data_IF_930394580886
#
_entry.id   IF_930394580886
#
_cell.length_a   1.000
_cell.length_b   1.000
_cell.length_c   1.000
_cell.angle_alpha   90.00
_cell.angle_beta   90.00
_cell.angle_gamma   90.00
#
_symmetry.space_group_name_H-M   'P 1'
#
loop_
_entity.id
_entity.type
_entity.pdbx_description
1 polymer ?
#
# COMPACT_ATOMS: atom_id res chain seq x y z
N UNK A 1 -11.85 1.55 21.73
CA UNK A 1 -12.14 2.60 20.41
C UNK A 1 -12.79 1.73 19.57
N UNK A 2 -13.74 2.10 18.98
CA UNK A 2 -14.76 1.46 18.18
C UNK A 2 -13.99 1.38 17.08
N UNK A 3 -14.49 0.13 15.81
CA UNK A 3 -14.17 0.08 14.11
C UNK A 3 -14.67 1.55 13.66
N UNK A 4 -15.45 2.13 14.06
CA UNK A 4 -16.50 3.37 13.64
C UNK A 4 -15.21 4.41 14.05
N UNK A 5 -14.47 4.41 14.78
CA UNK A 5 -13.64 6.00 15.21
C UNK A 5 -12.47 5.46 14.60
N UNK A 6 -11.61 4.46 13.53
CA UNK A 6 -10.71 3.77 13.42
C UNK A 6 -11.05 4.73 12.06
N UNK A 7 -12.24 4.36 11.05
CA UNK A 7 -12.21 4.48 9.65
C UNK A 7 -12.27 6.12 9.78
N UNK A 8 -13.46 7.23 10.61
CA UNK A 8 -13.48 8.43 10.42
C UNK A 8 -12.13 9.10 10.65
N UNK A 9 -11.25 8.64 11.18
CA UNK A 9 -9.71 8.65 11.35
C UNK A 9 -8.54 8.50 10.10
N UNK A 10 -8.87 7.25 9.68
CA UNK A 10 -8.69 7.15 8.33
C UNK A 10 -8.42 8.41 7.12
N UNK A 11 -9.76 8.60 6.98
CA UNK A 11 -10.65 9.97 5.93
C UNK A 11 -9.68 10.81 6.29
N UNK A 12 -10.06 11.35 7.59
CA UNK A 12 -9.38 13.34 7.90
C UNK A 12 -7.66 12.67 7.85
N UNK A 13 -7.37 11.57 7.83
CA UNK A 13 -5.87 11.51 7.76
C UNK A 13 -5.41 11.79 6.21
N UNK A 14 -5.93 11.07 5.58
CA UNK A 14 -5.48 11.39 4.43
C UNK A 14 -6.03 12.54 3.26
N UNK A 15 -6.97 13.20 4.26
CA UNK A 15 -7.53 14.46 3.75
C UNK A 15 -6.59 15.50 3.94
N UNK A 16 -5.70 15.75 5.10
CA UNK A 16 -4.49 16.29 5.83
C UNK A 16 -3.15 15.63 5.40
N UNK A 17 -3.18 14.73 4.98
CA UNK A 17 -1.93 14.33 4.37
C UNK A 17 -1.11 13.61 5.67
N UNK A 18 -1.90 13.46 6.42
CA UNK A 18 -0.94 12.48 7.47
C UNK A 18 -0.99 11.20 7.37
N UNK A 19 -0.16 10.73 8.16
CA UNK A 19 0.12 9.48 8.37
C UNK A 19 0.09 8.79 10.05
N UNK A 20 -0.50 7.52 10.32
CA UNK A 20 -0.37 7.31 11.97
C UNK A 20 0.36 5.88 11.64
N UNK A 21 1.54 6.64 12.55
CA UNK A 21 2.41 5.19 12.36
C UNK A 21 2.42 4.58 13.89
N UNK A 22 2.76 3.09 13.57
CA UNK A 22 2.85 2.51 14.70
C UNK A 22 4.66 1.95 15.28
N UNK A 23 4.86 3.15 16.36
CA UNK A 23 6.39 3.37 17.02
C UNK A 23 6.63 1.81 17.26
N UNK A 24 7.53 1.03 17.39
CA UNK A 24 8.29 -0.16 18.21
C UNK A 24 9.42 -0.14 18.41
N UNK A 25 10.05 -1.04 18.96
CA UNK A 25 11.17 -1.31 19.37
C UNK A 25 11.71 -2.66 19.21
N UNK A 26 13.34 -2.83 18.20
CA UNK A 26 13.47 -4.17 17.72
C UNK A 26 14.35 -4.67 18.91
N UNK A 27 15.04 -4.19 19.59
CA UNK A 27 16.07 -4.80 20.63
C UNK A 27 15.94 -3.13 22.11
N UNK A 28 16.30 -3.32 23.01
CA UNK A 28 16.40 -2.28 24.36
C UNK A 28 17.94 -1.84 24.48
N UNK A 29 18.85 -1.68 23.22
CA UNK A 29 20.36 -1.40 23.65
C UNK A 29 20.16 0.41 23.42
N UNK A 30 20.83 1.01 24.18
CA UNK A 30 20.69 2.57 24.09
C UNK A 30 21.17 3.14 22.83
N UNK A 31 21.99 2.18 22.02
CA UNK A 31 21.85 2.92 20.55
C UNK A 31 21.10 2.48 19.38
N UNK A 32 19.88 2.07 20.00
CA UNK A 32 18.65 1.12 18.75
C UNK A 32 17.99 2.58 18.77
N UNK A 33 17.62 2.61 17.01
CA UNK A 33 16.49 3.37 16.56
C UNK A 33 15.04 3.12 17.26
N UNK A 34 14.53 3.81 16.97
CA UNK A 34 13.02 3.29 17.05
C UNK A 34 12.31 2.59 15.67
N UNK A 35 11.89 1.88 15.21
CA UNK A 35 11.35 1.54 14.30
C UNK A 35 9.83 2.14 14.02
N UNK A 36 8.73 1.74 12.85
CA UNK A 36 7.41 2.30 12.57
C UNK A 36 6.80 1.84 11.31
N UNK A 37 6.05 1.19 11.56
CA UNK A 37 4.68 1.02 10.39
C UNK A 37 3.61 1.70 10.61
N UNK A 38 3.14 1.75 9.34
CA UNK A 38 1.69 2.30 9.48
C UNK A 38 0.63 1.45 10.04
N UNK A 39 0.05 2.44 10.54
CA UNK A 39 -1.22 1.66 11.62
C UNK A 39 -2.38 0.85 10.62
N UNK A 40 -2.73 1.18 9.47
CA UNK A 40 -3.07 0.43 8.79
C UNK A 40 -2.70 -1.31 8.12
N UNK A 41 -1.18 -1.30 8.24
CA UNK A 41 -1.02 -2.36 8.03
C UNK A 41 -0.73 -3.28 9.13
N UNK A 42 -1.17 -2.73 10.36
CA UNK A 42 -1.27 -3.66 11.25
C UNK A 42 -2.65 -4.32 12.22
N UNK A 43 -2.53 -5.07 12.42
CA UNK A 43 -3.92 -6.13 13.68
C UNK A 43 -3.87 -5.92 14.49
N UNK A 44 -3.19 -6.62 15.33
CA UNK A 44 -2.55 -7.24 16.52
C UNK A 44 -1.22 -6.85 17.23
N UNK A 45 -0.89 -7.07 18.78
CA UNK A 45 0.38 -7.24 19.06
C UNK A 45 0.19 -8.42 19.83
N UNK A 46 0.70 -9.44 19.63
CA UNK A 46 0.27 -10.74 20.50
C UNK A 46 2.15 -11.40 21.20
N UNK A 47 2.11 -11.42 22.48
CA UNK A 47 3.05 -12.32 23.09
C UNK A 47 3.59 -13.18 22.91
N UNK A 48 4.73 -13.58 22.20
CA UNK A 48 4.94 -14.46 21.51
C UNK A 48 5.53 -15.52 22.56
N UNK A 49 5.44 -15.80 23.62
CA UNK A 49 5.66 -16.64 24.51
C UNK A 49 4.09 -18.02 24.85
N UNK A 50 3.15 -16.78 24.43
CA UNK A 50 2.07 -17.67 24.71
C UNK A 50 0.93 -18.18 23.27
N UNK A 51 2.03 -17.89 22.50
CA UNK A 51 1.77 -19.30 21.10
C UNK A 51 2.74 -20.20 20.58
N UNK A 52 2.32 -21.40 20.61
CA UNK A 52 3.15 -22.68 19.93
C UNK A 52 3.59 -22.25 18.71
N UNK A 53 5.18 -21.82 18.47
CA UNK A 53 5.35 -22.09 17.04
C UNK A 53 5.84 -23.57 16.32
N UNK A 54 5.21 -23.46 15.46
CA UNK A 54 5.35 -24.63 14.22
C UNK A 54 6.65 -24.49 13.01
N UNK A 55 7.74 -25.10 13.75
CA UNK A 55 9.05 -24.69 12.64
C UNK A 55 8.79 -25.07 10.72
N UNK A 56 9.23 -24.46 10.11
CA UNK A 56 8.64 -24.73 8.42
C UNK A 56 10.25 -25.56 7.89
N UNK A 57 10.43 -26.96 7.62
CA UNK A 57 11.21 -27.03 7.03
C UNK A 57 12.21 -26.54 5.79
N UNK A 58 12.63 -26.62 5.53
CA UNK A 58 13.53 -25.92 3.97
C UNK A 58 12.71 -24.11 3.84
N UNK A 59 12.19 -23.40 4.96
CA UNK A 59 11.82 -21.89 5.10
C UNK A 59 13.03 -20.80 4.29
N UNK A 60 12.47 -19.81 4.36
CA UNK A 60 13.96 -18.90 4.31
C UNK A 60 14.35 -18.81 5.55
N UNK A 61 15.47 -18.37 5.80
CA UNK A 61 15.92 -18.22 7.39
C UNK A 61 15.63 -17.00 7.88
N UNK A 62 14.95 -15.90 7.36
CA UNK A 62 14.39 -15.26 8.27
C UNK A 62 12.75 -15.96 8.29
N UNK A 63 12.29 -16.44 8.25
CA UNK A 63 11.17 -17.34 8.59
C UNK A 63 11.25 -18.19 9.63
N UNK A 64 10.88 -18.12 10.80
CA UNK A 64 11.02 -19.11 12.02
C UNK A 64 9.90 -20.16 11.92
N UNK A 65 8.82 -19.81 11.68
CA UNK A 65 7.99 -20.82 11.57
C UNK A 65 6.90 -20.30 11.57
N UNK A 66 5.75 -21.20 11.90
CA UNK A 66 3.85 -20.61 11.77
C UNK A 66 3.66 -20.75 13.18
N UNK A 67 2.70 -19.84 13.72
CA UNK A 67 1.75 -19.77 14.75
C UNK A 67 0.34 -19.81 14.36
N UNK A 68 -0.51 -20.52 15.29
CA UNK A 68 -2.06 -20.45 15.00
C UNK A 68 -2.73 -19.24 15.62
N UNK A 69 -2.98 -18.22 15.03
CA UNK A 69 -3.95 -17.37 15.62
C UNK A 69 -5.69 -16.87 15.00
N UNK A 70 -6.54 -17.47 16.00
CA UNK A 70 -8.01 -17.49 15.85
C UNK A 70 -7.96 -18.11 14.72
N UNK A 71 -7.45 -19.34 14.31
CA UNK A 71 -7.76 -20.38 13.76
C UNK A 71 -6.77 -20.18 11.74
N UNK A 72 -6.12 -19.53 12.11
CA UNK A 72 -5.27 -18.91 11.07
C UNK A 72 -4.05 -19.57 11.34
N UNK A 73 -3.62 -19.73 10.10
CA UNK A 73 -2.02 -20.32 10.34
C UNK A 73 -0.72 -18.95 9.71
N UNK A 74 -0.35 -18.60 10.85
CA UNK A 74 0.37 -17.05 10.91
C UNK A 74 2.08 -17.00 10.41
N UNK A 75 2.44 -17.06 9.39
CA UNK A 75 3.91 -17.12 9.47
C UNK A 75 4.72 -15.94 10.14
N UNK A 76 5.81 -16.15 10.78
CA UNK A 76 6.68 -15.54 11.92
C UNK A 76 7.40 -15.05 11.10
N UNK A 77 8.29 -14.03 10.75
CA UNK A 77 9.35 -13.29 10.41
C UNK A 77 10.12 -12.83 11.62
N UNK A 78 11.54 -13.08 11.35
CA UNK A 78 12.41 -12.62 12.45
C UNK A 78 12.78 -11.38 12.07
N UNK A 79 12.15 -10.21 12.44
CA UNK A 79 12.18 -8.86 12.06
C UNK A 79 13.61 -8.48 12.47
N UNK A 80 14.03 -8.63 13.91
CA UNK A 80 15.36 -8.36 14.93
C UNK A 80 16.63 -8.70 13.83
N UNK A 81 16.24 -10.43 13.48
CA UNK A 81 17.71 -10.82 12.15
C UNK A 81 17.96 -10.04 10.80
N UNK A 82 16.52 -9.67 10.61
CA UNK A 82 16.91 -8.56 9.21
C UNK A 82 17.26 -7.72 9.16
N UNK A 83 17.16 -7.11 10.32
CA UNK A 83 18.00 -5.77 10.31
C UNK A 83 19.02 -5.77 11.33
N UNK A 84 19.80 -6.77 11.25
CA UNK A 84 21.14 -7.14 11.97
C UNK A 84 21.32 -6.85 13.55
N UNK A 85 19.98 -7.20 13.76
CA UNK A 85 19.76 -6.95 15.57
C UNK A 85 19.10 -8.26 15.96
N UNK A 86 19.90 -9.37 16.04
CA UNK A 86 19.21 -10.47 16.54
C UNK A 86 18.76 -10.79 17.79
N UNK A 87 17.36 -11.00 18.41
CA UNK A 87 17.07 -11.38 19.71
C UNK A 87 17.88 -12.92 20.24
N UNK A 88 17.97 -12.92 21.33
CA UNK A 88 18.66 -14.24 22.53
C UNK A 88 18.31 -13.98 23.26
N UNK A 89 18.19 -15.13 23.53
CA UNK A 89 18.18 -15.59 25.38
C UNK A 89 17.02 -14.90 25.82
N UNK A 90 17.22 -14.49 27.33
CA UNK A 90 15.40 -13.85 28.03
C UNK A 90 14.70 -12.85 26.85
N UNK A 91 15.56 -12.04 25.85
CA UNK A 91 15.10 -10.83 25.21
C UNK A 91 14.01 -11.56 24.00
N UNK A 92 14.49 -12.76 23.44
CA UNK A 92 13.40 -13.57 22.81
C UNK A 92 12.45 -14.30 23.05
N UNK A 93 12.64 -14.45 24.27
CA UNK A 93 11.63 -15.96 25.22
C UNK A 93 10.60 -14.42 25.88
N UNK A 94 10.88 -13.06 25.78
CA UNK A 94 9.71 -11.71 26.09
C UNK A 94 9.67 -11.62 24.99
N UNK A 95 9.82 -11.41 23.86
CA UNK A 95 9.07 -10.69 22.31
C UNK A 95 8.09 -10.50 22.00
N UNK A 96 7.77 -9.93 21.25
CA UNK A 96 6.32 -9.86 20.82
C UNK A 96 6.02 -10.54 19.34
N UNK A 97 4.99 -10.77 19.06
CA UNK A 97 4.71 -10.42 17.76
C UNK A 97 3.98 -9.58 17.03
N UNK A 98 3.79 -8.20 16.32
CA UNK A 98 3.03 -7.23 15.61
C UNK A 98 2.69 -8.66 14.23
N UNK A 99 0.81 -8.52 14.21
CA UNK A 99 0.31 -9.21 13.47
C UNK A 99 0.12 -8.04 12.23
N UNK A 100 0.43 -8.59 10.89
CA UNK A 100 0.57 -7.54 10.25
C UNK A 100 -0.51 -8.22 8.79
N UNK A 101 -1.30 -7.32 8.31
CA UNK A 101 -1.79 -6.89 6.56
C UNK A 101 -1.53 -6.49 5.77
N UNK A 102 -1.01 -7.06 4.73
CA UNK A 102 -0.23 -6.42 3.24
C UNK A 102 -0.54 -7.30 2.44
N UNK A 103 -2.04 -6.88 1.70
CA UNK A 103 -3.44 -7.09 0.65
C UNK A 103 -3.72 -7.84 0.91
N UNK A 104 -4.26 -8.45 2.37
CA UNK A 104 -4.65 -10.02 2.64
C UNK A 104 -4.19 -11.13 2.73
N UNK A 105 -2.38 -10.68 2.90
CA UNK A 105 -1.22 -11.87 3.41
C UNK A 105 -0.90 -11.31 4.70
N UNK A 106 -1.39 -12.46 5.51
CA UNK A 106 -1.31 -11.96 6.97
C UNK A 106 -0.06 -12.78 7.30
N UNK A 107 0.74 -11.88 8.15
CA UNK A 107 2.29 -12.22 8.80
C UNK A 107 2.21 -11.63 10.31
N UNK A 108 3.49 -12.46 10.89
CA UNK A 108 3.84 -11.46 12.41
C UNK A 108 4.91 -11.59 11.94
N UNK A 109 5.17 -10.18 12.50
CA UNK A 109 6.43 -9.87 12.63
C UNK A 109 7.01 -9.99 14.25
N UNK A 110 8.40 -10.70 14.65
CA UNK A 110 8.34 -10.62 15.88
C UNK A 110 9.45 -9.16 15.86
N UNK A 111 9.36 -9.02 17.10
CA UNK A 111 10.06 -7.56 17.90
C UNK A 111 10.29 -7.35 19.68
N UNK A 112 10.79 -6.39 19.61
CA UNK A 112 10.57 -7.07 21.25
C UNK A 112 9.39 -6.13 22.07
N UNK A 113 8.95 -4.62 21.60
CA UNK A 113 7.78 -4.01 22.37
C UNK A 113 7.39 -2.94 21.10
N UNK A 114 5.77 -2.84 21.33
CA UNK A 114 5.30 -1.92 21.08
C UNK A 114 5.53 -0.32 21.59
N UNK A 115 5.33 0.50 21.14
CA UNK A 115 5.66 1.24 22.18
C UNK A 115 4.85 2.61 22.17
N UNK A 116 4.30 3.00 20.98
CA UNK A 116 3.01 4.24 20.79
C UNK A 116 2.76 4.37 19.42
N UNK A 117 1.27 5.01 19.07
CA UNK A 117 0.75 5.22 18.21
C UNK A 117 1.66 6.38 17.51
N UNK A 118 1.77 7.90 16.68
CA UNK A 118 2.28 8.33 16.68
C UNK A 118 1.62 9.15 15.52
N UNK A 119 1.06 10.81 15.17
CA UNK A 119 0.99 11.39 14.06
C UNK A 119 1.77 12.33 13.00
N UNK A 120 2.00 11.77 12.01
CA UNK A 120 2.99 12.70 11.46
C UNK A 120 2.44 13.11 9.64
N UNK A 121 2.67 14.14 9.87
CA UNK A 121 2.41 14.60 8.49
C UNK A 121 3.96 14.52 7.25
N UNK A 122 3.36 14.12 6.02
CA UNK A 122 4.33 13.24 5.38
C UNK A 122 5.53 14.27 5.29
N UNK A 123 5.19 15.69 4.98
CA UNK A 123 6.33 16.82 5.07
C UNK A 123 7.40 16.89 6.17
N UNK A 124 7.56 16.11 7.32
CA UNK A 124 8.31 15.65 8.45
C UNK A 124 8.65 14.03 8.27
N UNK A 125 8.58 13.61 7.36
CA UNK A 125 9.23 11.96 6.85
C UNK A 125 10.35 12.48 5.63
N UNK A 126 11.19 12.35 6.01
CA UNK A 126 12.83 12.67 4.96
C UNK A 126 13.08 10.76 4.47
N UNK A 127 13.32 11.28 3.38
CA UNK A 127 14.04 10.08 2.62
C UNK A 127 14.98 9.99 3.24
N UNK A 128 15.80 8.43 3.97
CA UNK A 128 16.95 8.48 4.34
C UNK A 128 18.09 8.83 3.49
N UNK A 129 19.24 9.23 4.23
CA UNK A 129 20.77 9.46 3.34
C UNK A 129 21.64 8.17 3.37
N UNK A 130 21.82 8.18 2.31
CA UNK A 130 22.51 7.54 1.76
C UNK A 130 23.99 6.26 2.58
N UNK A 131 23.79 6.85 3.67
CA UNK A 131 24.43 6.30 4.86
C UNK A 131 23.33 5.30 6.30
N UNK A 132 21.90 5.65 5.51
CA UNK A 132 21.19 5.47 6.51
C UNK A 132 20.20 4.32 6.67
N UNK A 133 20.25 3.82 4.97
CA UNK A 133 19.64 3.82 4.30
C UNK A 133 19.93 1.76 4.55
N UNK A 134 20.75 1.37 5.53
CA UNK A 134 21.03 0.05 5.85
C UNK A 134 21.25 -0.95 4.81
N UNK A 135 21.86 -2.03 4.76
CA UNK A 135 22.29 -2.86 3.67
C UNK A 135 20.70 -2.95 3.01
N UNK A 136 20.96 -2.79 1.72
CA UNK A 136 20.22 -3.10 0.61
C UNK A 136 19.03 -2.22 0.66
N UNK A 137 18.95 -1.04 0.95
CA UNK A 137 17.97 -0.26 1.11
C UNK A 137 16.35 -0.20 2.06
N UNK A 138 16.80 -1.22 3.35
CA UNK A 138 15.36 -1.56 4.22
C UNK A 138 14.63 -0.49 4.38
N UNK A 139 15.25 0.82 4.69
CA UNK A 139 14.60 1.78 5.34
C UNK A 139 14.39 3.01 3.67
N UNK A 140 12.70 3.19 4.11
CA UNK A 140 11.98 4.17 3.80
C UNK A 140 11.73 5.20 3.23
N UNK A 141 11.60 5.54 4.66
CA UNK A 141 11.87 7.09 5.36
C UNK A 141 12.04 6.86 7.18
N UNK A 142 12.56 8.44 6.50
CA UNK A 142 12.81 8.59 8.43
C UNK A 142 12.23 9.98 9.40
N UNK A 143 12.24 9.46 10.31
CA UNK A 143 11.15 11.21 11.18
C UNK A 143 12.00 11.13 12.58
N UNK A 144 11.60 12.02 13.64
CA UNK A 144 11.74 12.20 14.96
C UNK A 144 10.79 11.97 15.64
N UNK A 145 11.17 11.40 16.47
CA UNK A 145 9.78 11.67 17.62
C UNK A 145 10.18 12.64 18.55
N UNK A 146 9.23 12.96 19.08
CA UNK A 146 8.77 14.71 20.39
C UNK A 146 10.18 14.70 21.09
N UNK A 147 11.02 13.76 21.25
CA UNK A 147 11.83 13.70 22.13
C UNK A 147 13.33 13.90 21.40
N UNK A 148 13.41 13.65 19.78
CA UNK A 148 14.89 13.83 19.37
C UNK A 148 14.82 12.99 18.45
N UNK A 149 14.25 11.34 19.24
CA UNK A 149 15.03 9.77 19.18
C UNK A 149 14.66 9.92 17.35
N UNK A 150 15.55 9.30 16.51
CA UNK A 150 15.36 8.77 14.92
C UNK A 150 14.49 7.61 15.12
N UNK A 151 13.46 7.64 14.33
CA UNK A 151 12.57 6.82 14.01
C UNK A 151 12.65 6.30 12.71
N UNK A 152 13.05 5.17 12.36
CA UNK A 152 12.72 4.36 10.76
C UNK A 152 11.98 3.87 10.41
N UNK A 153 11.20 3.99 9.34
CA UNK A 153 10.41 3.50 8.67
C UNK A 153 10.38 2.68 7.65
N UNK A 154 10.12 1.06 7.81
CA UNK A 154 10.74 -0.07 7.35
C UNK A 154 10.11 -0.18 5.86
N UNK A 155 10.91 -1.19 4.58
CA UNK A 155 10.44 -1.42 3.96
C UNK A 155 9.72 -2.58 4.07
N UNK A 156 8.71 -3.24 4.68
CA UNK A 156 8.08 -4.30 4.58
C UNK A 156 7.65 -4.83 3.42
N UNK A 157 7.49 -4.50 2.64
CA UNK A 157 7.03 -4.92 1.20
C UNK A 157 8.35 -5.55 0.76
N UNK A 158 9.58 -5.16 0.62
CA UNK A 158 10.51 -5.46 0.54
C UNK A 158 10.88 -6.76 1.12
N UNK A 159 10.89 -6.64 2.33
CA UNK A 159 10.87 -7.53 3.65
C UNK A 159 9.85 -9.42 3.08
N UNK A 160 8.67 -8.72 2.57
CA UNK A 160 7.77 -10.06 2.01
C UNK A 160 8.19 -10.39 0.71
N UNK A 161 8.79 -9.98 -0.38
CA UNK A 161 9.15 -10.18 -1.67
C UNK A 161 10.11 -10.91 -1.24
N UNK A 162 11.05 -10.94 -0.40
CA UNK A 162 12.47 -11.43 0.10
C UNK A 162 11.70 -13.48 0.84
N UNK A 163 10.80 -13.06 1.48
CA UNK A 163 10.59 -13.94 2.68
C UNK A 163 9.65 -15.15 1.94
N UNK A 164 8.96 -14.29 1.49
CA UNK A 164 7.62 -15.35 0.97
C UNK A 164 7.19 -14.95 -0.44
N UNK A 165 8.16 -14.87 -1.59
CA UNK A 165 8.01 -14.56 -2.77
C UNK A 165 6.86 -15.24 -3.00
N UNK A 166 6.59 -16.31 -2.82
CA UNK A 166 4.78 -16.97 -3.39
C UNK A 166 3.70 -15.94 -2.86
N UNK A 167 4.06 -15.82 -1.98
CA UNK A 167 2.77 -14.60 -1.47
C UNK A 167 2.62 -13.77 -2.54
N UNK A 168 3.42 -12.67 -3.72
CA UNK A 168 3.17 -12.17 -4.80
C UNK A 168 2.62 -12.93 -5.85
N UNK A 169 2.53 -13.85 -5.90
CA UNK A 169 1.97 -15.22 -7.21
C UNK A 169 0.83 -15.19 -7.49
N UNK A 170 -0.39 -14.50 -6.88
CA UNK A 170 -2.01 -14.43 -7.42
C UNK A 170 -2.25 -13.85 -8.76
N UNK A 171 -1.51 -13.55 -9.56
CA UNK A 171 -1.76 -12.84 -10.58
C UNK A 171 -2.33 -13.51 -11.82
N UNK A 172 -2.80 -15.17 -11.86
CA UNK A 172 -2.55 -15.70 -13.46
C UNK A 172 -3.93 -16.22 -13.58
N UNK A 173 -4.99 -16.09 -12.61
CA UNK A 173 -6.30 -16.72 -13.07
C UNK A 173 -7.28 -15.33 -13.76
N UNK A 174 -7.06 -14.27 -13.80
CA UNK A 174 -8.23 -13.41 -13.98
C UNK A 174 -7.45 -12.35 -15.38
N UNK A 175 -6.36 -12.50 -16.00
CA UNK A 175 -6.20 -11.83 -17.30
C UNK A 175 -6.65 -12.94 -18.35
N UNK A 176 -7.04 -13.93 -18.05
CA UNK A 176 -7.72 -15.26 -19.16
C UNK A 176 -8.81 -14.49 -19.24
N UNK A 177 -9.84 -14.22 -18.53
CA UNK A 177 -11.16 -13.50 -19.20
C UNK A 177 -10.91 -12.22 -19.87
N UNK A 178 -9.77 -11.14 -20.36
CA UNK A 178 -9.88 -10.22 -21.11
C UNK A 178 -10.31 -10.95 -22.84
N UNK A 179 -9.57 -12.60 -23.37
CA UNK A 179 -10.18 -13.15 -24.67
C UNK A 179 -10.95 -12.79 -25.41
N UNK A 180 -12.32 -12.52 -24.76
CA UNK A 180 -13.51 -11.91 -25.41
C UNK A 180 -13.76 -10.96 -25.03
N UNK A 181 -13.49 -10.10 -24.40
CA UNK A 181 -13.69 -8.40 -23.94
C UNK A 181 -13.62 -7.65 -25.63
N UNK A 182 -14.34 -6.94 -25.93
CA UNK A 182 -14.00 -5.57 -26.49
C UNK A 182 -13.56 -4.50 -25.81
N UNK A 183 -12.26 -4.20 -25.99
CA UNK A 183 -11.38 -3.49 -25.45
C UNK A 183 -11.74 -2.00 -26.22
N UNK A 184 -11.55 -0.54 -25.36
CA UNK A 184 -12.09 0.44 -26.16
C UNK A 184 -11.03 0.95 -26.77
N UNK A 185 -10.60 1.20 -28.11
CA UNK A 185 -9.76 1.82 -28.57
C UNK A 185 -8.67 2.99 -28.05
N UNK A 186 -9.28 3.78 -27.02
CA UNK A 186 -8.46 4.71 -26.25
C UNK A 186 -7.64 3.97 -25.12
N UNK A 187 -8.47 2.51 -24.61
CA UNK A 187 -6.97 2.29 -23.59
C UNK A 187 -6.26 1.17 -24.10
N UNK A 188 -6.21 0.74 -25.56
CA UNK A 188 -5.22 0.18 -26.34
C UNK A 188 -4.37 0.99 -26.85
N UNK A 189 -4.95 2.40 -27.45
CA UNK A 189 -3.71 3.86 -28.12
C UNK A 189 -3.14 4.28 -26.85
N UNK A 190 -3.97 4.66 -26.07
CA UNK A 190 -3.14 5.49 -24.70
C UNK A 190 -2.57 5.12 -23.68
N UNK A 191 -2.27 5.63 -22.81
CA UNK A 191 -1.18 5.58 -21.98
C UNK A 191 -1.97 5.92 -20.29
N UNK A 192 -2.73 4.75 -19.56
CA UNK A 192 -2.88 4.98 -18.42
C UNK A 192 -2.19 5.31 -17.38
N UNK A 193 -2.49 6.39 -16.50
CA UNK A 193 -1.83 7.23 -15.17
C UNK A 193 -1.80 6.14 -14.09
N UNK A 194 -0.94 5.94 -12.96
CA UNK A 194 -1.03 6.07 -12.00
C UNK A 194 -0.55 6.20 -11.09
N UNK A 195 -0.81 6.66 -9.85
CA UNK A 195 -0.39 7.14 -8.82
C UNK A 195 -0.21 6.07 -7.49
N UNK A 196 0.61 5.75 -7.46
CA UNK A 196 1.32 4.20 -6.66
C UNK A 196 2.68 4.91 -5.62
N UNK A 197 2.36 4.72 -4.39
CA UNK A 197 3.83 5.05 -3.60
C UNK A 197 5.20 3.52 -3.84
N UNK A 198 3.40 2.30 -3.07
CA UNK A 198 4.34 0.89 -3.33
C UNK A 198 5.48 0.95 -4.40
N UNK A 199 6.49 0.48 -4.18
CA UNK A 199 7.54 0.04 -5.27
C UNK A 199 6.88 -1.75 -6.08
N UNK A 200 6.13 -2.46 -4.40
CA UNK A 200 5.08 -3.69 -5.10
C UNK A 200 4.05 -3.69 -5.49
N UNK A 201 3.27 -2.90 -5.25
CA UNK A 201 2.09 -2.38 -5.76
C UNK A 201 2.14 -2.00 -7.22
N UNK A 202 3.28 -1.42 -7.69
CA UNK A 202 3.70 -0.17 -8.32
C UNK A 202 4.27 -1.64 -9.93
N UNK A 203 4.80 -2.54 -9.26
CA UNK A 203 5.47 -3.98 -10.19
C UNK A 203 4.49 -4.38 -10.87
N UNK A 204 3.39 -4.85 -9.53
CA UNK A 204 2.23 -5.62 -10.01
C UNK A 204 1.13 -4.93 -11.06
N UNK A 205 0.69 -3.50 -11.03
CA UNK A 205 0.05 -3.27 -11.63
C UNK A 205 0.41 -3.12 -12.83
N UNK A 206 2.14 -2.58 -13.35
CA UNK A 206 2.81 -2.65 -14.29
C UNK A 206 2.65 -3.87 -14.68
N UNK A 207 2.96 -5.15 -14.43
CA UNK A 207 3.03 -7.05 -14.97
C UNK A 207 1.89 -6.94 -15.40
N UNK A 208 0.19 -6.43 -14.92
CA UNK A 208 -1.13 -5.99 -15.08
C UNK A 208 -1.38 -5.81 -16.59
N UNK A 209 -0.49 -4.47 -16.69
CA UNK A 209 -0.96 -4.15 -17.78
C UNK A 209 0.08 -4.31 -19.30
N UNK A 210 0.95 -4.84 -18.65
CA UNK A 210 2.10 -5.38 -19.58
C UNK A 210 1.41 -6.62 -20.10
N UNK A 211 1.20 -7.36 -19.80
CA UNK A 211 0.54 -8.86 -20.09
C UNK A 211 -0.84 -8.57 -20.57
N UNK A 212 -1.25 -7.53 -20.63
CA UNK A 212 -2.80 -6.90 -20.95
C UNK A 212 -2.34 -6.52 -22.44
N UNK A 213 -1.06 -6.18 -22.82
CA UNK A 213 -0.06 -5.40 -24.17
C UNK A 213 -0.93 -3.74 -24.04
N UNK A 214 -1.06 -3.56 -22.52
CA UNK A 214 -1.66 -2.30 -22.58
C UNK A 214 -0.27 -1.24 -21.87
N UNK A 215 -0.19 0.28 -22.33
CA UNK A 215 0.51 1.11 -21.95
C UNK A 215 0.22 2.04 -20.68
N UNK A 216 0.91 2.07 -19.56
CA UNK A 216 0.81 2.63 -18.19
C UNK A 216 2.27 3.61 -17.81
N UNK A 217 2.14 4.71 -17.33
CA UNK A 217 2.87 5.30 -16.43
C UNK A 217 2.15 5.63 -15.17
N UNK A 218 3.87 5.51 -14.45
CA UNK A 218 3.62 5.08 -13.01
C UNK A 218 4.37 6.17 -12.73
N UNK A 219 3.98 7.01 -11.22
CA UNK A 219 4.05 8.13 -10.44
C UNK A 219 4.08 7.75 -8.77
N UNK A 220 5.33 8.28 -8.41
CA UNK A 220 5.73 7.89 -6.83
C UNK A 220 4.40 8.40 -6.02
N UNK A 221 3.86 9.51 -6.40
CA UNK A 221 2.91 10.24 -5.87
C UNK A 221 1.67 10.58 -6.49
N UNK A 222 0.66 11.13 -5.61
CA UNK A 222 -0.32 12.20 -6.47
C UNK A 222 -0.08 13.56 -7.09
N UNK A 223 1.20 14.43 -6.64
CA UNK A 223 1.43 15.60 -6.96
C UNK A 223 2.26 15.12 -7.81
N UNK A 224 3.07 14.59 -8.55
CA UNK A 224 4.04 14.15 -9.62
C UNK A 224 3.03 13.87 -10.86
N UNK A 225 1.98 12.97 -10.15
CA UNK A 225 0.99 12.25 -11.19
C UNK A 225 -0.06 13.89 -12.13
N UNK A 226 -0.55 14.90 -10.79
CA UNK A 226 -1.11 16.20 -11.06
C UNK A 226 -0.02 16.84 -12.11
N UNK A 227 1.11 17.02 -11.88
CA UNK A 227 2.10 18.00 -12.31
C UNK A 227 2.34 17.25 -13.94
N UNK A 228 2.68 16.19 -14.06
CA UNK A 228 2.48 16.08 -14.87
C UNK A 228 1.46 15.55 -16.11
N UNK A 229 0.02 16.04 -15.72
CA UNK A 229 -0.73 16.22 -16.42
C UNK A 229 -1.35 17.53 -16.86
N UNK A 230 -0.70 18.55 -16.01
CA UNK A 230 -1.09 20.06 -16.12
C UNK A 230 0.14 20.61 -16.98
N UNK A 231 1.09 19.69 -17.37
CA UNK A 231 1.83 19.87 -18.19
C UNK A 231 1.35 19.69 -19.65
N UNK A 232 1.12 19.03 -19.67
CA UNK A 232 0.00 18.51 -20.96
C UNK A 232 -0.97 19.26 -22.02
N UNK A 233 -0.56 19.50 -22.95
CA UNK A 233 -1.98 20.27 -23.77
C UNK A 233 -3.59 19.51 -23.71
N UNK A 234 -4.34 20.34 -23.56
CA UNK A 234 -5.39 19.96 -23.66
C UNK A 234 -6.45 18.33 -24.32
N UNK A 235 -5.29 18.73 -25.78
CA UNK A 235 -5.65 17.30 -26.58
C UNK A 235 -4.96 16.37 -25.77
N UNK A 236 -4.03 16.10 -25.20
CA UNK A 236 -3.24 14.94 -24.66
C UNK A 236 -3.72 14.92 -23.49
N UNK A 237 -4.36 15.61 -23.00
CA UNK A 237 -5.27 15.59 -21.68
C UNK A 237 -6.98 14.49 -21.93
N UNK A 238 -7.22 14.68 -23.30
CA UNK A 238 -7.84 13.97 -24.25
C UNK A 238 -7.47 12.33 -24.54
N UNK A 239 -6.86 12.07 -24.95
CA UNK A 239 -6.13 11.01 -24.81
C UNK A 239 -6.04 9.98 -23.50
N UNK A 240 -5.70 10.24 -22.21
CA UNK A 240 -6.06 9.27 -21.38
C UNK A 240 -7.00 8.96 -21.06
N UNK A 241 -6.91 7.69 -21.14
CA UNK A 241 -8.14 6.38 -20.98
C UNK A 241 -8.43 6.14 -19.44
N UNK A 242 -7.70 6.63 -18.21
CA UNK A 242 -8.16 6.29 -17.33
C UNK A 242 -6.94 6.52 -16.25
N UNK A 243 -7.05 7.57 -14.97
CA UNK A 243 -6.21 7.41 -13.66
C UNK A 243 -6.41 6.31 -12.88
N UNK A 244 -5.58 5.69 -12.36
CA UNK A 244 -5.40 4.55 -11.12
C UNK A 244 -4.71 5.35 -9.76
N UNK A 245 -5.54 5.30 -8.46
CA UNK A 245 -4.79 5.83 -7.77
C UNK A 245 -4.82 5.34 -6.27
N UNK A 246 -3.51 5.56 -5.83
CA UNK A 246 -3.89 4.63 -4.11
C UNK A 246 -4.49 5.76 -3.56
N UNK A 247 -4.60 5.62 -2.38
CA UNK A 247 -5.08 6.73 -1.80
C UNK A 247 -4.38 7.26 -0.68
N UNK A 248 -3.16 6.34 0.34
CA UNK A 248 -1.96 6.79 1.01
C UNK A 248 -0.90 7.32 0.12
N UNK A 249 -0.89 8.13 -0.25
CA UNK A 249 0.68 8.52 -0.84
C UNK A 249 1.37 9.40 -0.02
N UNK A 250 2.60 9.77 -0.10
CA UNK A 250 3.32 11.06 0.14
C UNK A 250 2.62 11.90 -0.30
N UNK A 251 3.28 13.27 -0.14
CA UNK A 251 2.44 14.99 -0.98
C UNK A 251 1.17 15.06 -1.16
N UNK A 252 0.79 13.83 -1.65
CA UNK A 252 -0.87 14.03 -1.82
C UNK A 252 -1.63 12.83 -2.29
N UNK A 253 -2.79 12.99 -1.50
CA UNK A 253 -3.24 11.56 -1.37
C UNK A 253 -4.32 11.78 -2.71
N UNK A 254 -4.76 10.08 -2.12
CA UNK A 254 -5.77 9.90 -3.81
C UNK A 254 -7.03 10.38 -4.03
N UNK A 255 -7.26 10.97 -2.95
CA UNK A 255 -8.76 11.48 -2.66
C UNK A 255 -8.39 13.34 -3.33
N UNK A 256 -7.41 13.49 -2.84
CA UNK A 256 -7.27 15.04 -3.60
C UNK A 256 -6.78 15.12 -5.33
N UNK A 257 -6.20 13.62 -5.35
CA UNK A 257 -6.02 13.89 -7.00
C UNK A 257 -7.50 13.53 -7.50
N UNK A 258 -8.30 12.40 -7.00
CA UNK A 258 -9.48 12.62 -7.53
C UNK A 258 -10.41 13.84 -7.69
N UNK A 259 -10.29 14.60 -6.39
CA UNK A 259 -11.14 15.62 -6.46
C UNK A 259 -10.53 17.14 -7.30
N UNK A 260 -9.37 17.18 -7.64
CA UNK A 260 -8.73 17.73 -8.78
C UNK A 260 -8.82 17.56 -10.10
N UNK A 261 -9.12 16.21 -10.25
CA UNK A 261 -9.35 15.80 -11.60
C UNK A 261 -10.95 16.15 -12.19
N UNK A 262 -11.28 15.72 -11.29
CA UNK A 262 -12.91 15.84 -11.71
C UNK A 262 -13.90 16.98 -11.28
N UNK A 263 -12.90 18.23 -10.33
CA UNK A 263 -13.57 19.56 -10.45
C UNK A 263 -12.76 20.22 -11.51
N UNK A 264 -11.76 19.50 -12.15
CA UNK A 264 -11.17 20.39 -13.64
C UNK A 264 -12.18 20.01 -14.97
N UNK A 265 -12.78 21.20 -15.69
CA UNK A 265 -13.75 20.67 -16.87
C UNK A 265 -13.20 19.58 -17.99
N UNK A 266 -11.80 20.30 -18.08
CA UNK A 266 -11.06 19.14 -19.67
C UNK A 266 -10.59 17.89 -18.98
N UNK A 267 -10.15 17.33 -17.27
CA UNK A 267 -10.13 15.94 -16.67
C UNK A 267 -11.46 15.32 -16.76
N UNK A 268 -12.08 16.18 -15.74
CA UNK A 268 -13.66 15.64 -15.76
C UNK A 268 -14.16 14.20 -15.74
N UNK A 269 -14.05 14.29 -17.72
CA UNK A 269 -14.60 12.97 -18.18
C UNK A 269 -13.54 11.70 -17.58
N UNK A 270 -12.18 11.87 -17.17
CA UNK A 270 -11.23 10.63 -17.42
C UNK A 270 -11.86 9.77 -16.42
N UNK A 271 -11.82 8.57 -16.73
CA UNK A 271 -12.04 7.66 -15.38
C UNK A 271 -11.01 7.55 -14.37
N UNK A 272 -11.83 7.92 -13.25
CA UNK A 272 -10.47 7.30 -12.21
C UNK A 272 -11.39 6.17 -11.83
N UNK A 273 -10.46 5.92 -10.85
CA UNK A 273 -10.17 4.02 -10.19
C UNK A 273 -9.20 4.11 -8.79
N UNK A 274 -10.18 3.88 -7.61
CA UNK A 274 -9.47 4.47 -6.50
C UNK A 274 -9.04 2.79 -6.39
N UNK A 275 -7.51 2.30 -5.98
CA UNK A 275 -6.89 0.93 -5.66
C UNK A 275 -6.12 1.48 -4.79
N UNK A 276 -6.89 0.87 -3.33
CA UNK A 276 -6.67 0.87 -2.06
C UNK A 276 -6.55 -0.26 -1.25
N UNK A 277 -5.64 -0.69 -0.26
CA UNK A 277 -5.84 -1.33 0.70
C UNK A 277 -6.85 -1.24 1.66
N UNK A 278 -6.91 -0.53 1.92
CA UNK A 278 -8.34 0.23 2.79
C UNK A 278 -9.42 0.00 2.34
N UNK A 279 -10.19 -0.81 2.54
CA UNK A 279 -11.41 -1.43 1.95
C UNK A 279 -12.71 -1.26 2.38
N UNK A 280 -12.35 -0.72 3.24
CA UNK A 280 -14.23 0.50 4.35
C UNK A 280 -14.72 0.83 3.44
N UNK A 281 -15.97 0.57 3.83
CA UNK A 281 -17.25 1.19 3.48
C UNK A 281 -16.96 2.79 3.54
N UNK A 282 -16.79 3.42 3.89
CA UNK A 282 -16.55 5.06 4.34
C UNK A 282 -15.59 5.53 3.11
N UNK A 283 -14.32 4.41 2.62
CA UNK A 283 -13.35 5.00 1.93
C UNK A 283 -13.69 5.18 0.56
N UNK A 284 -14.86 3.89 0.29
CA UNK A 284 -15.60 3.72 -1.10
C UNK A 284 -16.32 4.60 -0.94
N UNK A 285 -17.18 5.18 0.20
CA UNK A 285 -18.44 6.08 -0.26
C UNK A 285 -17.63 7.76 -0.43
N UNK A 286 -16.34 7.86 -0.19
CA UNK A 286 -15.58 9.09 0.28
C UNK A 286 -14.86 9.31 -1.15
N UNK A 287 -14.21 8.35 -1.71
CA UNK A 287 -13.82 8.03 -3.03
C UNK A 287 -15.12 8.48 -3.70
N UNK A 288 -16.22 7.45 -3.48
CA UNK A 288 -17.45 8.09 -4.46
C UNK A 288 -17.83 9.64 -4.36
N UNK A 289 -18.14 9.95 -3.19
CA UNK A 289 -18.35 11.53 -3.16
C UNK A 289 -17.80 12.57 -3.76
N UNK A 290 -16.15 12.56 -4.02
CA UNK A 290 -15.24 13.05 -4.64
C UNK A 290 -15.26 12.65 -6.18
N UNK A 291 -16.10 11.85 -6.85
CA UNK A 291 -16.08 11.16 -8.10
C UNK A 291 -15.53 10.16 -8.63
N UNK A 292 -15.03 9.88 -7.73
CA UNK A 292 -14.47 8.51 -8.55
C UNK A 292 -15.73 7.67 -8.74
N UNK A 293 -14.76 7.23 -10.30
CA UNK A 293 -15.90 6.26 -10.99
C UNK A 293 -15.50 4.58 -10.20
N UNK A 294 -14.52 4.67 -9.61
CA UNK A 294 -14.59 2.96 -9.36
C UNK A 294 -13.80 2.94 -8.12
N UNK A 295 -13.86 1.78 -7.62
CA UNK A 295 -12.61 1.53 -6.22
C UNK A 295 -12.37 0.20 -6.27
N UNK A 296 -11.36 -0.02 -6.24
CA UNK A 296 -10.89 -1.51 -6.10
C UNK A 296 -9.78 -2.01 -5.19
N UNK A 297 -10.50 -2.86 -4.27
CA UNK A 297 -9.02 -3.56 -3.34
C UNK A 297 -7.98 -4.09 -4.10
N UNK A 298 -7.12 -2.91 -3.20
CA UNK A 298 -5.62 -3.60 -4.35
C UNK A 298 -5.38 -5.63 -3.82
N UNK A 299 -6.24 -6.33 -3.28
CA UNK A 299 -5.69 -7.70 -3.18
C UNK A 299 -6.93 -8.63 -4.32
N UNK A 300 -7.45 -7.09 -5.17
CA UNK A 300 -8.01 -7.42 -6.09
C UNK A 300 -8.02 -6.86 -7.80
N UNK A 301 -6.32 -6.42 -7.27
CA UNK A 301 -6.30 -5.55 -8.54
C UNK A 301 -5.66 -5.84 -9.90
N UNK A 302 -6.18 -7.22 -10.24
CA UNK A 302 -5.89 -8.11 -11.36
C UNK A 302 -7.56 -7.93 -12.02
N UNK A 303 -8.23 -7.33 -11.47
CA UNK A 303 -9.61 -6.82 -12.21
C UNK A 303 -9.45 -5.53 -12.63
N UNK A 304 -8.33 -4.77 -12.45
CA UNK A 304 -8.98 -3.54 -12.58
C UNK A 304 -8.91 -2.54 -13.99
N UNK A 305 -8.51 -3.25 -15.07
CA UNK A 305 -8.29 -3.56 -16.54
C UNK A 305 -9.86 -3.52 -16.65
N UNK A 306 -10.67 -4.77 -16.35
CA UNK A 306 -11.86 -4.81 -16.68
C UNK A 306 -12.83 -3.93 -15.98
N UNK A 307 -12.71 -3.82 -14.47
CA UNK A 307 -13.10 -2.13 -14.39
C UNK A 307 -13.32 -0.78 -15.28
N UNK A 308 -11.97 -0.83 -15.19
CA UNK A 308 -11.75 -0.01 -16.38
C UNK A 308 -12.32 0.23 -17.64
N UNK A 309 -12.18 -1.20 -18.52
CA UNK A 309 -13.49 -1.50 -19.29
C UNK A 309 -14.78 -0.69 -19.31
N UNK A 310 -14.98 -1.36 -18.37
CA UNK A 310 -16.81 -1.25 -17.80
C UNK A 310 -16.91 0.10 -17.84
N UNK A 311 -16.42 0.69 -17.02
CA UNK A 311 -16.48 2.23 -17.15
C UNK A 311 -16.37 2.81 -18.24
N UNK A 312 -15.70 2.65 -19.06
CA UNK A 312 -15.57 3.48 -20.32
C UNK A 312 -16.47 2.93 -20.92
N UNK A 313 -16.97 2.39 -21.31
CA UNK A 313 -18.27 1.47 -21.97
C UNK A 313 -19.15 2.30 -21.56
N UNK A 314 -20.03 2.53 -20.29
CA UNK A 314 -20.78 3.26 -19.36
C UNK A 314 -20.63 4.61 -20.08
N UNK A 315 -19.87 5.12 -20.29
CA UNK A 315 -19.42 6.28 -20.41
C UNK A 315 -19.54 6.97 -21.60
N UNK A 316 -19.21 6.06 -22.76
CA UNK A 316 -19.88 5.52 -24.31
C UNK A 316 -20.83 5.45 -24.87
N UNK A 317 -22.18 5.09 -23.85
CA UNK A 317 -23.43 4.67 -23.52
C UNK A 317 -23.94 5.68 -23.34
N UNK A 318 -24.69 6.89 -24.49
CA UNK A 318 -25.61 7.65 -23.87
C UNK A 318 -26.72 7.01 -23.24
N UNK A 319 -27.36 8.19 -22.07
CA UNK A 319 -28.23 7.86 -20.93
C UNK A 319 -29.75 7.68 -21.86
N UNK A 320 -29.89 6.87 -22.99
CA UNK A 320 -31.18 7.59 -23.39
C UNK A 320 -31.79 8.35 -22.06
N UNK A 321 -32.45 9.27 -21.97
CA UNK A 321 -33.27 9.81 -21.39
C UNK A 321 -34.73 9.62 -21.50
N UNK A 322 -35.22 8.67 -20.38
CA UNK A 322 -36.63 8.56 -20.63
C UNK A 322 -37.55 9.39 -19.90
#
# INVERSE_FOLDING_TARGET
MSMLDNVDAVTNLAKNNEVQLLVFQIDNTDDSPYYAINVFKTREVVEAKRHYLTEIPSAHPLLEGTIVLRGLQVPIIDLPSWVDRPLVGEKRDRSNILICDFNGIIIGLRMLNAYRVIKRNWNQMHAPDAYAMGRDNMVMNDTRLDDGSLCLILDFERLLAEVVPSAMVHVDKQITDLKNVAIPKKLLNGTTLIAEDSKTAQRHLSDIFKRANMSCKIFNNGKLLIEYIDALSDEEKGKIPAVITDIEMPEMSGFTVTRLLKTNPITSSIPIVVNSSMTGDNNKREAESLGADGFIDKTKSDGVIRLIIDLMKSLETPVLSA
#
